data_IF_823408790561
#
_entry.id   IF_823408790561
#
_cell.length_a   1.000
_cell.length_b   1.000
_cell.length_c   1.000
_cell.angle_alpha   90.00
_cell.angle_beta   90.00
_cell.angle_gamma   90.00
#
_symmetry.space_group_name_H-M   'P 1'
#
loop_
_entity.id
_entity.type
_entity.pdbx_description
1 polymer ?
#
# COMPACT_ATOMS: atom_id res chain seq x y z
N UNK A 1 -3.28 -2.35 -37.15
CA UNK A 1 -4.06 -3.14 -36.71
C UNK A 1 -4.60 -3.26 -35.52
N UNK A 2 -6.03 -3.21 -35.00
CA UNK A 2 -6.46 -3.53 -34.02
C UNK A 2 -8.04 -4.58 -34.25
N UNK A 3 -8.10 -5.48 -33.59
CA UNK A 3 -8.71 -6.68 -34.04
C UNK A 3 -9.16 -7.22 -32.29
N UNK A 4 -10.75 -7.55 -32.49
CA UNK A 4 -11.14 -7.86 -31.14
C UNK A 4 -11.96 -9.11 -31.65
N UNK A 5 -12.17 -10.05 -30.96
CA UNK A 5 -12.56 -11.23 -31.17
C UNK A 5 -13.05 -12.26 -30.11
N UNK A 6 -14.98 -11.72 -30.03
CA UNK A 6 -15.85 -12.49 -29.19
C UNK A 6 -15.53 -11.62 -27.52
N UNK A 7 -15.01 -10.40 -27.47
CA UNK A 7 -14.60 -9.89 -26.40
C UNK A 7 -16.02 -9.81 -25.60
N UNK A 8 -15.43 -10.81 -24.22
CA UNK A 8 -16.61 -10.32 -23.03
C UNK A 8 -15.97 -10.18 -22.07
N UNK A 9 -16.66 -9.52 -21.15
CA UNK A 9 -16.02 -9.08 -19.82
C UNK A 9 -17.42 -8.43 -18.90
N UNK A 10 -16.98 -9.55 -17.39
CA UNK A 10 -17.84 -9.89 -16.29
C UNK A 10 -17.04 -9.37 -14.84
N UNK A 11 -17.86 -8.35 -14.62
CA UNK A 11 -17.71 -7.74 -13.62
C UNK A 11 -18.28 -8.66 -12.12
N UNK A 12 -17.82 -9.21 -10.85
CA UNK A 12 -18.18 -9.49 -10.16
C UNK A 12 -18.79 -8.29 -8.81
N UNK A 13 -20.21 -8.44 -8.85
CA UNK A 13 -20.66 -7.83 -7.63
C UNK A 13 -21.74 -8.55 -7.06
N UNK A 14 -20.99 -8.55 -5.16
CA UNK A 14 -21.43 -9.49 -4.57
C UNK A 14 -21.16 -11.23 -4.84
N UNK A 15 -20.41 -11.31 -5.57
CA UNK A 15 -20.30 -12.78 -6.26
C UNK A 15 -21.19 -12.89 -7.56
N UNK A 16 -22.07 -11.97 -7.72
CA UNK A 16 -22.87 -12.09 -8.79
C UNK A 16 -22.09 -11.23 -10.13
N UNK A 17 -22.10 -12.70 -11.44
CA UNK A 17 -21.52 -11.97 -12.36
C UNK A 17 -22.40 -10.47 -12.93
N UNK A 18 -21.69 -9.75 -13.50
CA UNK A 18 -22.53 -8.74 -14.25
C UNK A 18 -21.44 -8.16 -15.69
N UNK A 19 -22.29 -8.91 -16.68
CA UNK A 19 -21.76 -8.61 -17.81
C UNK A 19 -21.62 -7.12 -18.45
N UNK A 20 -20.47 -6.99 -18.53
CA UNK A 20 -20.35 -5.39 -19.39
C UNK A 20 -20.04 -5.04 -20.67
N UNK A 21 -19.86 -6.60 -21.28
CA UNK A 21 -19.09 -7.11 -22.09
C UNK A 21 -20.14 -7.84 -22.55
N UNK A 22 -20.91 -8.61 -23.94
CA UNK A 22 -21.74 -9.89 -24.33
C UNK A 22 -21.04 -10.22 -25.41
N UNK A 23 -19.41 -10.19 -25.71
CA UNK A 23 -18.74 -10.92 -27.17
C UNK A 23 -18.83 -9.95 -28.41
N UNK A 24 -17.85 -9.00 -27.69
CA UNK A 24 -17.21 -7.81 -28.94
C UNK A 24 -16.59 -8.31 -29.82
N UNK A 25 -16.86 -7.99 -31.33
CA UNK A 25 -16.25 -8.12 -32.37
C UNK A 25 -16.01 -7.58 -33.47
N UNK A 26 -14.86 -6.96 -33.57
CA UNK A 26 -14.17 -5.42 -34.20
C UNK A 26 -12.78 -5.64 -34.69
N UNK A 27 -12.52 -5.02 -35.57
CA UNK A 27 -11.66 -4.81 -36.39
C UNK A 27 -11.21 -3.13 -36.73
N UNK A 28 -10.24 -2.42 -36.25
CA UNK A 28 -10.22 -0.78 -36.57
C UNK A 28 -8.85 -0.81 -37.71
N UNK A 29 -8.76 0.58 -38.32
CA UNK A 29 -8.14 0.40 -39.20
C UNK A 29 -6.99 1.21 -38.51
N UNK A 30 -5.26 1.34 -39.26
CA UNK A 30 -4.21 2.19 -38.30
C UNK A 30 -5.03 3.59 -38.41
N UNK A 31 -5.72 4.51 -39.25
CA UNK A 31 -5.56 5.84 -39.46
C UNK A 31 -6.96 6.19 -39.50
N UNK A 32 -7.86 6.71 -38.55
CA UNK A 32 -9.37 6.33 -38.10
C UNK A 32 -9.77 7.14 -36.98
N UNK A 33 -10.51 7.78 -36.95
CA UNK A 33 -11.18 8.70 -35.88
C UNK A 33 -12.96 7.33 -36.13
N UNK A 34 -12.85 6.66 -35.03
CA UNK A 34 -13.62 5.99 -34.54
C UNK A 34 -14.83 6.57 -33.07
N UNK A 35 -15.87 6.86 -33.05
CA UNK A 35 -16.82 6.77 -31.95
C UNK A 35 -17.67 6.03 -31.65
N UNK A 36 -17.65 5.55 -30.66
CA UNK A 36 -18.27 4.50 -29.79
C UNK A 36 -19.22 5.31 -28.90
N UNK A 37 -20.29 4.94 -29.52
CA UNK A 37 -21.52 5.72 -28.58
C UNK A 37 -22.53 4.77 -28.25
N UNK A 38 -23.25 5.52 -27.16
CA UNK A 38 -24.17 4.32 -26.37
C UNK A 38 -24.77 5.34 -25.04
N UNK A 39 -25.80 4.36 -24.22
CA UNK A 39 -26.16 4.93 -22.70
C UNK A 39 -25.18 4.86 -21.96
N UNK A 40 -25.28 5.81 -20.67
CA UNK A 40 -24.22 5.77 -19.54
C UNK A 40 -24.71 4.18 -19.22
N UNK A 41 -23.61 3.38 -18.30
CA UNK A 41 -23.56 2.05 -18.09
C UNK A 41 -23.10 0.94 -19.27
N UNK A 42 -23.08 1.46 -20.60
CA UNK A 42 -23.45 0.53 -21.50
C UNK A 42 -21.77 -0.38 -21.86
N UNK A 43 -21.28 0.11 -21.13
CA UNK A 43 -19.86 -0.41 -20.84
C UNK A 43 -18.73 0.16 -22.14
N UNK A 44 -18.93 1.04 -22.62
CA UNK A 44 -18.09 1.81 -23.22
C UNK A 44 -16.62 2.11 -22.63
N UNK A 45 -16.25 2.36 -21.60
CA UNK A 45 -15.33 2.82 -20.52
C UNK A 45 -14.82 1.47 -20.49
N UNK A 46 -15.43 0.45 -20.26
CA UNK A 46 -14.80 -0.94 -20.19
C UNK A 46 -14.36 -1.16 -21.34
N UNK A 47 -14.93 -1.09 -22.38
CA UNK A 47 -14.43 -1.32 -23.90
C UNK A 47 -12.72 -0.88 -23.80
N UNK A 48 -12.75 0.92 -23.51
CA UNK A 48 -11.43 1.50 -23.76
C UNK A 48 -10.51 0.94 -22.48
N UNK A 49 -11.06 0.45 -21.38
CA UNK A 49 -10.04 -0.22 -20.65
C UNK A 49 -9.18 -1.30 -21.24
N UNK A 50 -10.17 -2.38 -22.25
CA UNK A 50 -9.58 -3.48 -22.12
C UNK A 50 -8.60 -3.24 -23.62
N UNK A 51 -9.05 -2.80 -24.03
CA UNK A 51 -8.32 -2.01 -25.73
C UNK A 51 -6.71 -1.77 -24.83
N UNK A 52 -7.15 -0.79 -24.74
CA UNK A 52 -5.62 -0.12 -23.10
C UNK A 52 -5.16 -1.15 -22.58
N UNK A 53 -5.13 -2.41 -22.43
CA UNK A 53 -4.25 -3.03 -21.24
C UNK A 53 -4.66 -2.91 -20.34
N UNK A 54 -5.87 -1.55 -19.09
CA UNK A 54 -5.86 -1.53 -17.88
C UNK A 54 -6.69 -2.90 -17.42
N UNK A 55 -7.35 -3.40 -18.23
CA UNK A 55 -8.53 -4.39 -17.63
C UNK A 55 -7.88 -5.54 -17.99
N UNK A 56 -8.43 -6.81 -17.77
CA UNK A 56 -8.32 -8.15 -18.10
C UNK A 56 -9.22 -8.67 -18.50
N UNK A 57 -9.71 -9.08 -19.78
CA UNK A 57 -11.18 -9.98 -20.55
C UNK A 57 -11.33 -11.08 -19.51
N UNK A 58 -12.42 -11.78 -19.30
CA UNK A 58 -13.65 -12.50 -18.98
C UNK A 58 -12.84 -13.75 -20.06
N UNK A 59 -13.30 -13.36 -21.63
CA UNK A 59 -13.37 -14.47 -22.53
C UNK A 59 -12.49 -13.46 -23.75
N UNK A 60 -12.36 -14.18 -24.94
CA UNK A 60 -12.42 -13.24 -26.15
C UNK A 60 -10.60 -13.49 -26.09
N UNK A 61 -10.24 -12.78 -27.24
CA UNK A 61 -9.08 -12.11 -27.28
C UNK A 61 -9.04 -10.62 -28.73
N UNK A 62 -7.62 -10.06 -27.77
CA UNK A 62 -8.02 -8.85 -28.56
C UNK A 62 -5.87 -8.90 -29.48
N UNK A 63 -6.01 -8.71 -30.48
CA UNK A 63 -4.61 -8.49 -31.41
C UNK A 63 -4.68 -7.59 -31.80
N UNK A 64 -3.21 -7.05 -31.62
CA UNK A 64 -2.78 -5.49 -32.17
C UNK A 64 -1.53 -5.78 -33.17
N UNK A 65 -1.35 -5.41 -34.34
CA UNK A 65 -0.57 -6.33 -35.44
C UNK A 65 -0.02 -7.74 -35.53
N UNK A 66 -1.25 -8.03 -35.01
CA UNK A 66 -1.40 -9.69 -35.38
C UNK A 66 -1.02 -10.18 -34.37
N UNK A 67 -0.62 -9.54 -33.15
CA UNK A 67 0.05 -10.21 -31.71
C UNK A 67 -1.18 -9.91 -30.85
N UNK A 68 -1.75 -11.31 -29.79
CA UNK A 68 -2.31 -11.25 -29.25
C UNK A 68 -2.15 -10.89 -27.71
N UNK A 69 -2.78 -9.31 -27.66
CA UNK A 69 -2.31 -8.24 -26.30
C UNK A 69 -2.91 -9.25 -24.43
N UNK A 70 -4.27 -9.87 -25.29
CA UNK A 70 -5.16 -9.78 -24.16
C UNK A 70 -4.42 -10.69 -22.81
N UNK A 71 -3.78 -12.08 -23.19
CA UNK A 71 -2.89 -12.97 -22.49
C UNK A 71 -1.23 -12.85 -22.17
N UNK A 72 -1.25 -11.26 -22.34
CA UNK A 72 0.12 -11.07 -21.89
C UNK A 72 0.77 -10.90 -20.22
N UNK A 73 1.78 -10.93 -20.37
CA UNK A 73 1.89 -10.73 -18.81
C UNK A 73 2.34 -9.42 -18.65
N UNK A 74 2.09 -8.91 -17.12
CA UNK A 74 2.30 -7.57 -16.75
C UNK A 74 2.99 -6.62 -17.24
N UNK A 75 4.69 -6.78 -17.55
CA UNK A 75 5.62 -6.51 -18.02
C UNK A 75 5.61 -6.16 -19.65
N UNK A 76 4.43 -7.43 -20.07
CA UNK A 76 4.50 -6.92 -22.11
C UNK A 76 3.45 -5.92 -22.05
N UNK A 77 1.75 -5.82 -20.92
CA UNK A 77 1.31 -5.02 -20.80
C UNK A 77 1.67 -3.87 -20.89
N UNK A 78 2.51 -3.63 -19.94
CA UNK A 78 3.38 -1.84 -19.35
C UNK A 78 3.88 -1.57 -20.85
N UNK A 79 4.74 -2.25 -21.81
CA UNK A 79 5.28 -2.14 -23.03
C UNK A 79 4.39 -1.78 -23.44
N UNK A 80 3.69 -2.77 -23.83
CA UNK A 80 2.14 -2.17 -24.68
C UNK A 80 1.17 -0.90 -24.45
N UNK A 81 1.46 -0.81 -23.40
CA UNK A 81 0.37 0.70 -23.04
C UNK A 81 1.43 1.70 -23.11
N UNK A 82 2.84 1.15 -22.88
CA UNK A 82 3.68 2.45 -23.10
C UNK A 82 4.10 2.66 -24.35
N UNK A 83 4.55 2.20 -25.19
CA UNK A 83 4.69 2.27 -26.66
C UNK A 83 3.44 2.62 -27.88
N UNK A 84 2.04 2.05 -27.38
CA UNK A 84 0.82 2.22 -28.48
C UNK A 84 -0.28 2.35 -28.18
N UNK A 85 -0.28 3.01 -26.64
CA UNK A 85 -1.44 3.41 -25.96
C UNK A 85 -1.48 5.13 -25.77
N UNK A 86 -1.93 5.97 -26.24
CA UNK A 86 -2.46 6.82 -25.30
C UNK A 86 -3.59 7.65 -24.39
N UNK A 87 -3.60 7.60 -23.45
CA UNK A 87 -5.19 7.73 -23.16
C UNK A 87 -5.94 9.52 -22.80
N UNK A 88 -6.61 9.37 -22.80
CA UNK A 88 -7.35 10.80 -22.59
C UNK A 88 -8.34 10.92 -22.00
N UNK A 89 -8.72 10.66 -20.51
CA UNK A 89 -9.82 10.74 -19.88
C UNK A 89 -10.86 12.15 -19.61
N UNK A 90 -11.98 11.43 -19.11
CA UNK A 90 -12.67 13.20 -19.01
C UNK A 90 -11.91 13.69 -17.60
N UNK A 91 -11.55 13.31 -16.32
CA UNK A 91 -10.97 14.43 -15.54
C UNK A 91 -9.42 14.87 -15.38
N UNK A 92 -8.76 14.94 -16.54
CA UNK A 92 -7.43 14.99 -17.07
C UNK A 92 -6.26 14.47 -16.24
N UNK A 93 -6.60 14.33 -15.13
CA UNK A 93 -5.80 13.23 -14.60
C UNK A 93 -4.03 14.13 -14.56
N UNK A 94 -4.54 15.43 -14.12
CA UNK A 94 -3.08 16.05 -14.09
C UNK A 94 -2.34 16.34 -12.42
N UNK A 95 -1.15 15.94 -12.34
CA UNK A 95 -0.72 16.01 -11.28
C UNK A 95 -0.62 17.59 -10.62
N UNK A 96 -1.69 17.87 -9.25
CA UNK A 96 -1.57 19.45 -9.14
C UNK A 96 -0.06 20.38 -8.80
N UNK A 97 0.95 19.20 -8.33
CA UNK A 97 1.95 20.04 -7.98
C UNK A 97 3.36 20.30 -9.34
N UNK A 98 2.95 19.70 -9.92
CA UNK A 98 4.04 19.60 -11.27
C UNK A 98 3.34 20.59 -12.86
N UNK A 99 3.97 20.90 -13.46
CA UNK A 99 4.01 21.76 -14.22
C UNK A 99 3.36 21.73 -15.98
N UNK A 100 2.89 22.32 -16.36
CA UNK A 100 2.31 21.67 -17.11
C UNK A 100 3.32 20.66 -18.49
N UNK A 101 4.59 21.53 -18.51
CA UNK A 101 5.88 20.31 -18.74
C UNK A 101 5.75 19.92 -17.99
N UNK A 102 5.97 19.15 -16.90
CA UNK A 102 6.63 18.00 -16.36
C UNK A 102 5.52 17.22 -16.60
N UNK A 103 4.13 17.63 -16.28
CA UNK A 103 2.74 17.22 -16.57
C UNK A 103 2.64 15.88 -17.57
N UNK A 104 3.52 16.06 -19.01
CA UNK A 104 3.65 15.95 -20.00
C UNK A 104 4.91 15.32 -20.21
N UNK A 105 6.06 15.73 -19.41
CA UNK A 105 7.23 14.79 -19.26
C UNK A 105 7.17 13.75 -18.78
N UNK A 106 5.95 13.84 -17.33
CA UNK A 106 6.01 12.36 -17.06
C UNK A 106 5.49 11.11 -17.92
N UNK A 107 4.96 11.21 -18.92
CA UNK A 107 4.55 9.94 -19.91
C UNK A 107 5.84 10.14 -20.57
N UNK A 108 7.29 10.71 -20.74
CA UNK A 108 8.58 9.95 -21.44
C UNK A 108 9.53 9.33 -19.87
N UNK A 109 8.80 9.37 -18.56
CA UNK A 109 9.63 9.07 -17.51
C UNK A 109 10.35 7.21 -17.86
N UNK A 110 9.41 6.20 -18.17
CA UNK A 110 9.37 4.85 -18.56
C UNK A 110 10.38 4.92 -19.75
N UNK A 111 10.60 5.63 -20.45
CA UNK A 111 11.36 5.11 -21.52
C UNK A 111 12.75 5.96 -21.28
N UNK A 112 13.88 5.63 -22.05
CA UNK A 112 15.38 5.91 -22.11
C UNK A 112 14.98 6.77 -22.98
N UNK A 113 15.47 8.05 -22.40
CA UNK A 113 15.25 9.38 -23.30
C UNK A 113 16.55 10.12 -22.74
N UNK A 114 17.21 11.06 -23.13
CA UNK A 114 18.10 12.44 -22.65
C UNK A 114 17.53 13.19 -22.25
N UNK A 115 17.57 14.00 -21.44
CA UNK A 115 16.78 15.03 -21.02
C UNK A 115 17.00 16.01 -21.98
N UNK A 116 17.88 16.25 -22.68
CA UNK A 116 17.21 17.06 -24.32
C UNK A 116 16.38 16.73 -25.33
N UNK A 117 16.32 15.37 -25.10
CA UNK A 117 15.34 14.70 -25.75
C UNK A 117 13.75 14.98 -25.62
N UNK A 118 13.47 14.70 -24.39
CA UNK A 118 12.67 15.15 -23.74
C UNK A 118 12.39 16.44 -23.65
N UNK A 119 13.00 17.11 -23.18
CA UNK A 119 12.46 18.53 -23.41
C UNK A 119 12.07 19.15 -24.72
N UNK A 120 12.51 18.38 -25.62
CA UNK A 120 12.18 18.56 -27.15
C UNK A 120 10.78 18.03 -27.69
N UNK A 121 10.90 16.77 -27.41
CA UNK A 121 9.94 16.20 -27.51
C UNK A 121 8.36 16.53 -26.83
N UNK A 122 8.53 17.18 -25.21
CA UNK A 122 7.84 17.68 -24.67
C UNK A 122 7.37 18.89 -25.44
N UNK A 123 7.93 20.04 -25.78
CA UNK A 123 7.77 21.20 -26.11
C UNK A 123 7.02 21.17 -27.86
N UNK A 124 7.17 19.69 -28.72
CA UNK A 124 6.54 19.63 -29.97
C UNK A 124 5.30 19.32 -29.42
N UNK A 125 4.97 17.75 -28.66
CA UNK A 125 3.22 18.02 -28.26
C UNK A 125 2.66 19.17 -27.53
N UNK A 126 3.47 20.02 -26.85
CA UNK A 126 2.62 21.24 -26.28
C UNK A 126 2.59 21.95 -27.74
N UNK A 127 3.27 22.23 -28.32
CA UNK A 127 2.97 23.37 -29.54
C UNK A 127 2.03 22.11 -30.42
N UNK A 128 2.00 20.93 -30.51
CA UNK A 128 0.76 20.24 -31.39
C UNK A 128 -0.67 20.86 -31.01
N UNK A 129 -0.47 20.67 -29.62
CA UNK A 129 -1.98 21.14 -28.96
C UNK A 129 -2.17 22.61 -28.70
N UNK A 130 -1.23 23.73 -28.84
CA UNK A 130 -1.35 25.02 -29.16
C UNK A 130 -1.51 25.64 -27.61
N UNK A 131 -0.15 24.86 -26.65
CA UNK A 131 -0.60 25.70 -24.95
C UNK A 131 1.41 25.71 -24.72
N UNK A 132 1.94 25.67 -25.69
CA UNK A 132 3.73 25.96 -25.49
C UNK A 132 3.65 26.50 -24.72
N UNK A 133 3.03 28.28 -24.59
CA UNK A 133 3.16 29.30 -23.51
C UNK A 133 2.93 29.15 -22.10
N UNK A 134 2.09 27.80 -21.62
CA UNK A 134 1.53 27.27 -20.88
C UNK A 134 2.42 26.48 -20.08
N UNK A 135 3.88 25.91 -20.62
CA UNK A 135 4.28 25.06 -20.08
C UNK A 135 4.58 25.31 -18.17
N UNK A 136 5.40 26.56 -17.85
CA UNK A 136 5.48 26.78 -16.66
C UNK A 136 4.46 26.90 -16.04
N UNK A 137 3.20 26.78 -16.22
CA UNK A 137 2.23 27.03 -15.11
C UNK A 137 1.31 26.11 -14.39
N UNK A 138 0.59 26.09 -13.66
CA UNK A 138 0.54 24.86 -13.01
C UNK A 138 -1.10 24.38 -13.44
N UNK A 139 -1.67 23.18 -13.28
CA UNK A 139 -2.57 22.87 -13.32
C UNK A 139 -3.77 23.77 -12.87
N UNK A 140 -3.56 24.29 -11.52
CA UNK A 140 -4.63 25.08 -10.86
C UNK A 140 -5.07 26.76 -11.59
N UNK A 141 -3.69 27.17 -12.24
CA UNK A 141 -3.67 28.45 -13.01
C UNK A 141 -4.03 27.86 -14.32
N UNK A 142 -4.91 26.71 -15.06
CA UNK A 142 -5.72 26.61 -16.36
C UNK A 142 -7.17 26.61 -16.39
N UNK A 143 -7.57 27.34 -17.46
CA UNK A 143 -9.20 26.57 -17.60
C UNK A 143 -9.21 25.41 -18.16
N UNK A 144 -10.43 24.92 -17.79
CA UNK A 144 -10.98 23.37 -18.50
C UNK A 144 -10.05 22.77 -20.06
N UNK A 145 -10.53 23.51 -20.85
CA UNK A 145 -9.80 23.40 -21.69
C UNK A 145 -8.47 23.20 -22.13
N UNK A 146 -7.95 24.01 -21.54
CA UNK A 146 -5.97 24.25 -21.36
C UNK A 146 -6.12 22.93 -20.52
N UNK A 147 -6.35 22.73 -19.47
CA UNK A 147 -6.32 21.55 -18.70
C UNK A 147 -6.81 20.00 -19.50
N UNK A 148 -7.52 19.91 -20.38
CA UNK A 148 -7.77 19.19 -21.41
C UNK A 148 -6.57 19.04 -22.37
N UNK A 149 -5.89 20.08 -22.86
CA UNK A 149 -5.17 20.20 -24.15
C UNK A 149 -3.80 19.81 -23.26
N UNK A 150 -3.36 19.90 -22.48
CA UNK A 150 -2.57 19.41 -21.40
C UNK A 150 -2.31 17.71 -21.51
N UNK A 151 -3.66 17.50 -20.92
CA UNK A 151 -4.10 15.30 -21.12
C UNK A 151 -3.82 15.02 -22.31
N UNK A 152 -4.32 15.84 -23.43
CA UNK A 152 -4.06 15.11 -25.05
C UNK A 152 -2.65 15.57 -25.25
N UNK A 153 -1.54 16.41 -25.07
CA UNK A 153 0.02 16.24 -25.03
C UNK A 153 0.67 15.36 -24.28
N UNK A 154 0.15 14.84 -23.08
CA UNK A 154 0.69 14.06 -22.64
C UNK A 154 0.33 12.85 -22.94
N UNK A 155 -0.99 12.60 -23.95
CA UNK A 155 -1.63 10.94 -24.71
C UNK A 155 -0.07 11.01 -25.85
N UNK A 156 0.06 11.92 -26.60
CA UNK A 156 0.69 12.01 -27.53
C UNK A 156 2.26 12.47 -27.44
N UNK A 157 3.08 13.03 -26.47
CA UNK A 157 4.24 12.78 -26.59
C UNK A 157 5.08 11.62 -26.83
N UNK A 158 4.56 10.44 -26.55
CA UNK A 158 5.07 9.25 -26.92
C UNK A 158 4.89 8.82 -28.30
N UNK A 159 4.07 9.57 -29.03
CA UNK A 159 3.68 8.89 -30.00
C UNK A 159 2.93 7.56 -30.02
N UNK A 160 2.00 7.25 -29.79
CA UNK A 160 1.23 5.66 -29.58
C UNK A 160 0.31 5.79 -31.01
N UNK A 161 0.63 4.84 -31.18
CA UNK A 161 -0.54 3.91 -31.91
C UNK A 161 -2.47 4.16 -32.09
N UNK A 162 -1.96 4.29 -30.91
CA UNK A 162 -3.88 4.48 -30.88
C UNK A 162 -3.68 5.26 -29.66
N UNK A 163 -5.17 6.05 -30.12
CA UNK A 163 -5.50 7.38 -28.73
C UNK A 163 -7.09 7.26 -28.58
N UNK A 164 -6.99 6.80 -26.64
CA UNK A 164 -8.34 5.95 -26.53
C UNK A 164 -8.84 7.83 -25.78
N UNK A 165 -10.19 7.83 -26.06
CA UNK A 165 -10.65 9.01 -24.99
C UNK A 165 -12.18 8.62 -24.79
N UNK A 166 -11.83 9.24 -23.14
CA UNK A 166 -13.46 8.92 -22.90
C UNK A 166 -13.93 10.15 -22.24
N UNK A 167 -14.60 10.26 -23.29
CA UNK A 167 -15.77 11.72 -23.22
C UNK A 167 -14.79 12.98 -22.99
N UNK A 168 -13.98 12.92 -23.96
CA UNK A 168 -13.25 14.14 -23.61
C UNK A 168 -13.41 16.00 -23.73
N UNK A 169 -14.64 15.78 -23.71
CA UNK A 169 -15.18 17.20 -24.20
C UNK A 169 -16.54 17.35 -22.81
N UNK A 170 -16.31 16.14 -21.83
CA UNK A 170 -17.69 16.68 -21.21
C UNK A 170 -17.90 17.45 -20.46
N UNK A 171 -16.68 18.02 -19.61
CA UNK A 171 -16.51 18.99 -18.58
C UNK A 171 -16.38 20.36 -19.38
N UNK A 172 -16.37 20.85 -20.59
CA UNK A 172 -16.21 21.76 -21.43
C UNK A 172 -17.10 22.03 -22.20
N UNK A 173 -16.93 23.67 -22.33
CA UNK A 173 -17.85 24.79 -22.52
C UNK A 173 -18.28 24.17 -24.19
N UNK A 174 -18.96 25.08 -25.07
CA UNK A 174 -19.48 24.33 -26.24
C UNK A 174 -18.01 25.15 -27.11
N UNK A 175 -17.19 25.92 -27.05
CA UNK A 175 -16.10 26.49 -27.89
C UNK A 175 -14.93 25.77 -27.79
N UNK A 176 -14.83 25.42 -26.48
CA UNK A 176 -13.56 24.34 -26.27
C UNK A 176 -13.38 23.16 -26.39
N UNK A 177 -14.89 22.68 -26.28
CA UNK A 177 -15.44 21.48 -26.63
C UNK A 177 -15.38 21.27 -28.66
N UNK A 178 -15.62 22.39 -29.30
CA UNK A 178 -15.07 22.43 -30.81
C UNK A 178 -13.77 21.93 -31.18
N UNK A 179 -13.04 23.20 -30.29
CA UNK A 179 -11.87 23.31 -30.64
C UNK A 179 -10.96 22.09 -30.21
N UNK A 180 -11.25 20.77 -29.08
CA UNK A 180 -10.80 19.91 -28.30
C UNK A 180 -11.34 18.33 -29.48
N UNK A 181 -12.41 18.81 -30.24
CA UNK A 181 -12.67 17.45 -31.44
C UNK A 181 -12.03 17.69 -32.49
N UNK A 182 -12.11 18.89 -33.08
CA UNK A 182 -11.16 19.46 -33.97
C UNK A 182 -9.74 18.63 -33.85
N UNK A 183 -8.93 19.15 -32.76
CA UNK A 183 -7.60 18.79 -32.22
C UNK A 183 -7.30 16.96 -32.68
N UNK A 184 -8.69 16.73 -32.06
CA UNK A 184 -8.85 15.14 -32.28
C UNK A 184 -9.13 14.12 -33.66
N UNK A 185 -9.69 15.40 -34.08
CA UNK A 185 -9.86 14.83 -35.87
C UNK A 185 -8.73 14.72 -36.64
N UNK A 186 -7.85 16.19 -36.36
CA UNK A 186 -6.40 16.34 -36.85
C UNK A 186 -5.35 15.49 -36.29
N UNK A 187 -5.36 14.46 -35.28
CA UNK A 187 -4.81 13.86 -34.46
C UNK A 187 -5.00 12.25 -35.11
N UNK A 188 -6.34 12.33 -35.70
CA UNK A 188 -6.45 10.90 -36.40
C UNK A 188 -6.05 10.63 -37.79
N UNK A 189 -5.46 11.49 -38.43
CA UNK A 189 -4.39 11.57 -39.54
C UNK A 189 -2.92 10.72 -39.30
N UNK A 190 -2.56 10.96 -38.14
CA UNK A 190 -1.37 10.35 -37.49
C UNK A 190 -1.49 9.02 -36.53
N UNK A 191 -2.78 8.65 -36.15
CA UNK A 191 -3.26 7.37 -35.18
C UNK A 191 -5.14 7.15 -35.24
N UNK A 192 -4.71 6.09 -34.48
CA UNK A 192 -6.14 5.60 -34.97
C UNK A 192 -6.54 6.33 -33.49
N UNK A 193 -7.91 6.96 -33.60
CA UNK A 193 -8.41 7.59 -32.18
C UNK A 193 -9.85 6.91 -31.92
N UNK A 194 -10.06 6.32 -30.83
CA UNK A 194 -11.11 6.00 -30.53
C UNK A 194 -11.77 6.18 -29.31
N UNK A 195 -12.78 7.06 -29.84
CA UNK A 195 -13.14 7.87 -28.68
C UNK A 195 -15.04 7.46 -28.41
N UNK A 196 -15.27 7.60 -26.86
CA UNK A 196 -16.40 7.60 -26.65
C UNK A 196 -16.72 8.74 -26.38
N UNK A 197 -18.64 9.12 -26.42
CA UNK A 197 -19.15 10.02 -26.55
C UNK A 197 -20.94 9.34 -26.44
N UNK A 198 -21.48 10.29 -25.82
CA UNK A 198 -23.12 9.56 -25.40
C UNK A 198 -23.76 11.03 -26.57
N UNK A 199 -23.06 12.04 -27.37
CA UNK A 199 -23.50 12.49 -28.15
C UNK A 199 -23.44 12.42 -29.80
N UNK A 200 -24.20 11.98 -30.02
CA UNK A 200 -24.03 11.39 -31.70
C UNK A 200 -24.27 12.59 -32.84
N UNK A 201 -24.88 13.48 -32.60
CA UNK A 201 -25.15 14.52 -33.65
C UNK A 201 -23.33 14.95 -33.67
N UNK A 202 -22.91 15.26 -32.83
CA UNK A 202 -21.45 15.58 -33.13
C UNK A 202 -20.50 14.57 -33.55
N UNK A 203 -20.68 13.14 -32.72
CA UNK A 203 -19.96 11.75 -33.33
C UNK A 203 -19.86 12.01 -34.58
N UNK A 204 -21.30 12.39 -35.93
CA UNK A 204 -20.93 12.23 -37.08
C UNK A 204 -20.53 13.13 -37.73
N UNK A 205 -20.41 14.42 -37.35
CA UNK A 205 -19.97 15.65 -38.24
C UNK A 205 -18.22 15.05 -37.68
N UNK A 206 -18.15 15.40 -36.80
CA UNK A 206 -16.26 14.62 -36.73
C UNK A 206 -15.50 12.81 -37.05
N UNK A 207 -16.42 12.29 -36.83
CA UNK A 207 -15.83 10.90 -36.82
C UNK A 207 -15.72 10.02 -38.11
N UNK A 208 -15.16 9.14 -38.54
CA UNK A 208 -15.04 8.48 -39.82
C UNK A 208 -15.89 7.31 -39.83
N UNK A 209 -16.33 6.90 -38.34
CA UNK A 209 -16.85 5.51 -38.48
C UNK A 209 -17.52 5.60 -36.69
N UNK A 210 -18.96 5.25 -37.02
CA UNK A 210 -19.91 5.22 -35.42
C UNK A 210 -19.98 3.66 -35.07
N UNK A 211 -19.64 3.49 -33.73
CA UNK A 211 -20.03 2.04 -33.59
C UNK A 211 -21.03 2.57 -32.11
N UNK A 212 -22.08 1.78 -32.77
CA UNK A 212 -23.69 2.28 -32.03
C UNK A 212 -23.72 0.75 -31.47
N UNK A 213 -23.68 1.45 -29.53
CA UNK A 213 -23.73 -0.16 -28.29
C UNK A 213 -24.95 0.32 -27.28
N UNK A 214 -25.26 -0.96 -27.18
CA UNK A 214 -26.61 -1.02 -26.08
C UNK A 214 -26.62 -2.29 -25.54
N UNK A 215 -26.65 -2.62 -23.87
CA UNK A 215 -26.30 -3.63 -22.93
C UNK A 215 -25.45 -4.68 -23.24
N UNK A 216 -24.42 -3.78 -23.54
CA UNK A 216 -22.74 -4.94 -23.51
C UNK A 216 -22.94 -5.38 -25.21
N UNK A 217 -23.68 -4.65 -25.78
CA UNK A 217 -23.42 -5.18 -27.56
C UNK A 217 -23.54 -4.31 -28.61
N UNK A 218 -23.31 -4.82 -29.65
CA UNK A 218 -22.81 -3.79 -30.59
C UNK A 218 -24.65 -3.65 -31.48
N UNK A 219 -24.57 -2.59 -31.59
CA UNK A 219 -26.20 -2.60 -32.11
C UNK A 219 -25.93 -2.19 -33.90
N UNK A 220 -25.01 -1.27 -33.72
CA UNK A 220 -25.01 -0.68 -35.52
C UNK A 220 -23.25 -0.27 -35.68
N UNK A 221 -22.91 -0.96 -36.32
CA UNK A 221 -21.50 -0.21 -37.09
C UNK A 221 -21.46 0.35 -38.53
N UNK A 222 -21.16 1.59 -38.65
CA UNK A 222 -21.67 2.47 -39.63
C UNK A 222 -20.38 3.01 -39.92
N UNK A 223 -19.71 2.76 -41.25
CA UNK A 223 -18.21 3.63 -41.90
C UNK A 223 -19.22 4.80 -42.48
N UNK A 224 -19.06 6.42 -41.76
CA UNK A 224 -19.33 7.43 -42.67
C UNK A 224 -17.97 8.00 -43.83
N UNK A 225 -16.89 6.99 -43.63
CA UNK A 225 -15.77 7.17 -44.91
C UNK A 225 -14.88 6.37 -44.89
N UNK A 226 -14.29 6.14 -46.07
CA UNK A 226 -13.58 4.96 -46.26
C UNK A 226 -12.23 5.31 -45.81
N UNK A 227 -11.57 4.64 -44.77
CA UNK A 227 -10.27 4.39 -44.36
C UNK A 227 -9.62 4.05 -45.09
N UNK A 228 -8.00 5.19 -45.45
CA UNK A 228 -7.12 4.14 -46.12
C UNK A 228 -6.50 3.37 -45.37
N UNK A 229 -6.51 1.96 -46.36
CA UNK A 229 -5.58 1.10 -45.44
C UNK A 229 -4.03 1.05 -45.48
N UNK A 230 -3.42 1.94 -44.73
CA UNK A 230 -1.92 2.52 -44.23
C UNK A 230 -1.40 1.58 -43.68
N UNK A 231 -0.65 0.63 -43.41
CA UNK A 231 0.43 -0.01 -42.84
C UNK A 231 1.61 0.73 -42.47
N UNK A 232 1.47 1.28 -41.52
CA UNK A 232 2.47 1.92 -40.68
C UNK A 232 3.15 1.17 -40.06
N UNK A 233 5.15 0.46 -40.33
CA UNK A 233 5.71 -0.21 -40.14
C UNK A 233 5.72 -0.47 -38.69
N UNK A 234 6.06 -1.97 -38.20
CA UNK A 234 6.33 -2.16 -37.14
C UNK A 234 7.41 -1.22 -36.28
N UNK A 235 6.72 -0.68 -35.17
CA UNK A 235 7.71 -0.22 -33.94
C UNK A 235 8.32 -1.08 -33.03
N UNK A 236 9.77 -1.28 -33.28
CA UNK A 236 10.22 -2.42 -32.59
C UNK A 236 9.53 -1.87 -31.35
N UNK A 237 9.50 -3.26 -30.39
CA UNK A 237 8.98 -2.73 -28.64
C UNK A 237 10.25 -2.22 -28.15
N UNK A 238 10.37 -1.08 -27.90
CA UNK A 238 11.38 -0.70 -26.97
C UNK A 238 11.22 -0.93 -25.26
N UNK A 239 12.37 -1.77 -24.85
CA UNK A 239 11.95 -2.06 -23.91
C UNK A 239 11.77 -1.56 -22.72
N UNK A 240 10.54 -1.44 -21.93
CA UNK A 240 10.55 -0.26 -20.93
C UNK A 240 10.85 -0.69 -19.62
N UNK A 241 11.56 -0.51 -18.75
CA UNK A 241 11.92 -0.19 -17.77
C UNK A 241 12.43 1.08 -16.77
N UNK A 242 11.73 0.90 -15.77
CA UNK A 242 11.92 2.38 -14.80
C UNK A 242 13.52 1.62 -13.89
N UNK A 243 14.67 2.04 -14.43
CA UNK A 243 15.84 2.16 -13.88
C UNK A 243 15.20 2.11 -12.23
N UNK A 244 16.28 1.50 -10.99
CA UNK A 244 15.44 1.10 -9.16
C UNK A 244 15.66 2.87 -9.12
N UNK A 245 17.20 3.27 -9.25
CA UNK A 245 17.60 4.52 -8.83
C UNK A 245 16.48 5.82 -9.49
N UNK A 246 15.62 5.60 -10.14
CA UNK A 246 14.56 6.57 -11.24
C UNK A 246 13.28 6.25 -10.30
N UNK A 247 12.69 5.11 -10.08
CA UNK A 247 11.81 4.71 -9.49
C UNK A 247 12.33 5.86 -7.34
N UNK A 248 13.18 6.01 -7.10
CA UNK A 248 13.74 6.07 -5.91
C UNK A 248 13.71 7.33 -6.39
N UNK A 249 14.02 8.23 -6.88
CA UNK A 249 14.34 9.71 -7.37
C UNK A 249 12.84 10.17 -7.45
N UNK A 250 11.69 9.50 -8.06
CA UNK A 250 10.41 9.97 -8.11
C UNK A 250 9.64 9.65 -6.82
N UNK A 251 9.94 8.66 -5.84
CA UNK A 251 9.50 8.56 -4.72
C UNK A 251 9.70 9.81 -3.62
N UNK A 252 11.28 10.12 -3.51
CA UNK A 252 11.83 10.86 -3.06
C UNK A 252 11.45 12.15 -3.37
N UNK A 253 10.93 12.47 -4.61
CA UNK A 253 10.51 13.98 -4.92
C UNK A 253 9.20 14.17 -5.03
N UNK A 254 8.09 13.18 -4.40
CA UNK A 254 6.73 13.08 -4.00
C UNK A 254 6.79 13.33 -2.52
N UNK A 255 7.51 12.66 -1.97
CA UNK A 255 7.80 13.16 -0.86
C UNK A 255 8.19 14.40 -0.06
N UNK A 256 9.25 15.11 -0.82
CA UNK A 256 9.56 16.70 -0.73
C UNK A 256 7.98 17.27 -1.52
N UNK A 257 7.09 16.99 -2.12
CA UNK A 257 6.39 17.70 -3.05
C UNK A 257 5.20 18.17 -1.49
N UNK A 258 5.28 17.53 -0.92
CA UNK A 258 4.52 17.40 0.46
C UNK A 258 5.06 17.65 1.54
N UNK A 259 5.94 18.24 2.07
CA UNK A 259 6.90 18.73 2.81
C UNK A 259 6.49 18.39 4.08
N UNK A 260 5.24 19.55 4.46
CA UNK A 260 4.44 19.74 5.88
C UNK A 260 3.91 18.30 5.95
N UNK A 261 3.19 17.67 5.25
CA UNK A 261 2.09 16.57 5.91
C UNK A 261 3.35 15.58 6.25
N UNK A 262 4.71 15.12 5.15
CA UNK A 262 5.33 14.09 5.56
C UNK A 262 5.85 14.38 7.19
N UNK A 263 6.44 15.56 7.39
CA UNK A 263 7.12 15.99 8.69
C UNK A 263 6.10 15.88 9.66
N UNK A 264 4.79 16.25 9.44
CA UNK A 264 3.97 16.05 10.37
C UNK A 264 3.85 14.19 10.91
N UNK A 265 3.46 13.86 9.96
CA UNK A 265 3.14 12.30 10.19
C UNK A 265 5.09 11.96 10.28
N UNK A 266 5.76 12.08 10.11
CA UNK A 266 6.88 11.68 10.95
C UNK A 266 7.08 12.08 11.95
N UNK A 267 6.98 13.06 12.66
CA UNK A 267 6.53 14.02 14.06
C UNK A 267 6.00 13.19 14.99
N UNK A 268 4.70 12.88 14.56
CA UNK A 268 3.47 12.27 15.46
C UNK A 268 3.70 10.85 15.33
N UNK A 269 4.41 10.34 14.42
CA UNK A 269 4.88 8.72 15.01
C UNK A 269 6.01 8.40 15.78
N UNK A 270 6.98 9.48 15.77
CA UNK A 270 8.06 9.15 16.65
C UNK A 270 7.60 9.85 17.94
N UNK A 271 7.25 10.65 18.04
CA UNK A 271 6.14 10.93 19.61
C UNK A 271 5.75 9.48 20.04
N UNK A 272 4.82 8.98 19.78
CA UNK A 272 4.26 7.00 19.82
C UNK A 272 5.30 5.96 20.03
N UNK A 273 6.41 6.59 19.11
CA UNK A 273 7.71 5.51 19.65
C UNK A 273 8.06 5.87 21.07
N UNK A 274 8.64 7.47 21.27
CA UNK A 274 9.24 8.10 22.28
C UNK A 274 8.10 7.53 23.46
N UNK A 275 6.87 7.61 23.89
CA UNK A 275 5.89 7.34 24.49
C UNK A 275 6.06 5.85 24.95
N UNK A 276 6.19 5.24 24.11
CA UNK A 276 6.28 3.49 24.55
C UNK A 276 7.34 3.53 25.22
N UNK A 277 8.82 3.60 24.50
CA UNK A 277 10.19 3.30 24.94
C UNK A 277 10.07 4.24 26.47
N UNK A 278 9.84 5.62 26.52
CA UNK A 278 10.03 5.61 28.25
C UNK A 278 9.10 5.16 28.52
N UNK A 279 7.60 4.34 28.64
CA UNK A 279 6.96 3.60 29.46
C UNK A 279 7.91 2.58 29.84
N UNK A 280 8.45 1.80 28.56
CA UNK A 280 9.17 0.33 28.91
C UNK A 280 10.50 0.60 30.07
N UNK A 281 11.20 2.24 29.50
CA UNK A 281 12.70 2.37 30.60
C UNK A 281 12.00 2.47 32.05
N UNK A 282 10.76 3.45 32.02
CA UNK A 282 10.30 3.54 33.51
C UNK A 282 9.79 2.18 34.09
N UNK A 283 8.95 1.02 33.78
CA UNK A 283 8.76 0.00 34.26
C UNK A 283 10.15 -0.62 34.49
N UNK A 284 10.70 -0.85 33.22
CA UNK A 284 12.10 -1.57 33.58
C UNK A 284 13.15 -0.60 34.76
N UNK A 285 13.10 -0.02 35.06
CA UNK A 285 13.64 1.20 36.60
C UNK A 285 13.43 0.92 38.05
N UNK A 286 11.94 0.68 37.38
CA UNK A 286 11.19 0.73 38.67
C UNK A 286 11.08 -0.83 39.09
N UNK A 287 11.05 -1.87 38.43
CA UNK A 287 11.57 -2.85 38.90
C UNK A 287 13.01 -3.36 39.30
N UNK A 288 13.99 -2.77 38.30
CA UNK A 288 15.19 -2.75 39.22
C UNK A 288 15.16 -1.85 40.63
N UNK A 289 14.63 -0.91 40.78
CA UNK A 289 14.90 -0.30 42.00
C UNK A 289 14.08 -0.81 43.28
N UNK A 290 12.88 -1.97 42.74
CA UNK A 290 12.20 -2.28 44.00
C UNK A 290 12.76 -3.90 44.33
N UNK A 291 14.02 -3.85 42.86
CA UNK A 291 14.13 -5.03 43.88
C UNK A 291 15.42 -5.23 44.77
N UNK A 292 16.16 -3.71 43.93
CA UNK A 292 17.15 -3.54 45.14
C UNK A 292 16.79 -3.00 46.23
N UNK A 293 15.38 -2.81 46.64
CA UNK A 293 14.93 -2.45 47.70
C UNK A 293 14.74 -3.71 48.71
N UNK A 294 13.83 -4.47 47.91
CA UNK A 294 13.33 -5.54 48.85
C UNK A 294 14.63 -6.28 48.89
N UNK A 295 15.85 -6.37 48.31
CA UNK A 295 17.17 -7.15 49.05
C UNK A 295 17.72 -6.48 49.37
N UNK A 296 17.78 -5.46 50.08
CA UNK A 296 18.01 -4.80 51.03
C UNK A 296 17.54 -4.23 52.54
N UNK A 297 15.96 -4.29 51.98
CA UNK A 297 15.15 -4.78 53.71
C UNK A 297 15.89 -6.24 54.24
N UNK A 298 15.54 -6.98 52.87
CA UNK A 298 15.67 -8.55 53.55
C UNK A 298 17.28 -8.85 54.00
N UNK A 299 18.20 -8.10 53.50
CA UNK A 299 19.34 -8.42 53.72
C UNK A 299 19.49 -7.01 55.78
N UNK A 300 18.99 -6.66 55.59
CA UNK A 300 18.91 -5.38 57.24
C UNK A 300 18.19 -6.05 58.27
N UNK A 301 16.94 -7.12 58.01
CA UNK A 301 16.40 -7.51 58.72
C UNK A 301 17.02 -8.63 59.37
N UNK A 302 17.63 -9.09 60.96
CA UNK A 302 17.62 -10.00 61.15
C UNK A 302 16.88 -10.98 61.21
N UNK A 303 17.32 -12.42 60.59
CA UNK A 303 16.73 -13.68 61.09
C UNK A 303 16.52 -14.04 61.90
N UNK A 304 15.21 -14.23 62.82
CA UNK A 304 15.40 -14.70 64.36
C UNK A 304 14.95 -16.11 64.15
N UNK A 305 15.26 -17.59 64.50
CA UNK A 305 14.91 -18.38 65.14
C UNK A 305 14.79 -18.22 66.47
N UNK A 306 13.35 -18.73 66.60
CA UNK A 306 12.85 -19.22 67.85
C UNK A 306 13.18 -20.72 68.66
N UNK A 307 12.84 -20.86 69.76
CA UNK A 307 13.09 -22.46 70.03
C UNK A 307 11.17 -22.81 70.78
N UNK A 308 10.35 -21.64 70.31
CA UNK A 308 9.94 -22.47 70.08
C UNK A 308 8.57 -21.19 68.58
N UNK A 309 7.97 -22.26 67.62
CA UNK A 309 6.85 -21.85 66.64
C UNK A 309 5.61 -22.33 67.33
N UNK A 310 4.44 -21.44 66.98
CA UNK A 310 3.25 -21.52 66.80
C UNK A 310 2.62 -21.59 65.59
N UNK A 311 2.16 -22.84 65.78
CA UNK A 311 1.95 -24.25 64.56
C UNK A 311 -0.05 -23.48 64.26
N UNK A 312 0.36 -22.77 63.22
CA UNK A 312 -1.18 -22.07 62.77
C UNK A 312 -2.31 -23.49 62.56
N UNK A 313 -3.56 -22.98 63.33
CA UNK A 313 -4.58 -23.85 63.33
C UNK A 313 -5.24 -24.01 61.63
N UNK A 314 -4.63 -23.56 60.90
CA UNK A 314 -4.84 -24.53 59.54
C UNK A 314 -4.55 -25.51 58.69
N UNK A 315 -2.57 -25.93 59.38
CA UNK A 315 -2.34 -27.21 59.10
C UNK A 315 -2.47 -28.52 60.27
N UNK A 316 -3.67 -28.11 61.41
CA UNK A 316 -4.03 -29.48 62.07
C UNK A 316 -5.09 -29.93 61.45
N UNK A 317 -5.62 -30.17 60.01
CA UNK A 317 -6.72 -30.82 59.69
C UNK A 317 -6.06 -31.51 58.55
N UNK A 318 -4.45 -31.63 58.40
CA UNK A 318 -3.80 -32.62 57.52
C UNK A 318 -3.16 -33.57 58.35
N UNK A 319 -3.54 -35.18 57.33
CA UNK A 319 -2.91 -36.33 57.96
C UNK A 319 -1.51 -35.94 59.50
N UNK A 320 -1.86 -37.06 60.04
CA UNK A 320 -0.98 -37.22 61.52
C UNK A 320 0.08 -37.68 61.38
N UNK A 321 0.29 -38.17 59.89
CA UNK A 321 1.61 -38.62 59.92
C UNK A 321 2.40 -38.53 58.40
N UNK A 322 2.00 -36.91 58.32
CA UNK A 322 2.64 -36.46 57.18
C UNK A 322 4.24 -36.22 58.07
N UNK A 323 5.43 -36.75 58.27
CA UNK A 323 6.88 -36.15 58.62
C UNK A 323 7.02 -34.35 57.76
N UNK A 324 7.38 -33.14 58.29
CA UNK A 324 7.46 -32.54 57.63
C UNK A 324 8.89 -32.64 57.08
N UNK A 325 8.95 -32.81 55.72
CA UNK A 325 10.35 -32.81 54.99
C UNK A 325 10.70 -32.02 54.70
N UNK A 326 11.70 -31.34 54.89
CA UNK A 326 12.27 -30.26 54.93
C UNK A 326 13.37 -30.26 53.77
N UNK A 327 13.33 -29.45 52.87
CA UNK A 327 14.41 -29.80 51.67
C UNK A 327 15.32 -29.63 51.71
N UNK A 328 16.00 -31.03 51.88
CA UNK A 328 17.65 -31.72 51.48
C UNK A 328 18.83 -31.09 51.95
N UNK A 329 18.42 -30.24 53.10
CA UNK A 329 19.67 -29.79 53.23
C UNK A 329 19.73 -30.26 55.09
N UNK A 330 20.63 -31.31 54.89
CA UNK A 330 21.59 -31.54 56.13
C UNK A 330 20.84 -31.29 57.52
N UNK A 331 20.01 -31.60 58.32
CA UNK A 331 20.44 -32.05 59.55
C UNK A 331 19.24 -31.39 60.79
N UNK A 332 18.51 -29.97 60.08
CA UNK A 332 17.78 -29.85 61.24
C UNK A 332 16.54 -30.41 61.07
N UNK A 333 15.80 -31.28 62.42
CA UNK A 333 14.65 -31.67 61.98
C UNK A 333 14.06 -31.14 63.56
N UNK A 334 12.96 -30.46 63.19
CA UNK A 334 11.72 -29.97 64.46
C UNK A 334 11.57 -31.12 65.24
N UNK A 335 11.88 -31.61 66.42
CA UNK A 335 11.41 -32.02 67.17
C UNK A 335 9.65 -31.94 67.69
N UNK A 336 9.00 -32.86 66.71
CA UNK A 336 7.78 -32.78 67.23
C UNK A 336 7.56 -33.49 68.70
N UNK A 337 7.44 -32.57 70.00
CA UNK A 337 7.13 -32.86 71.65
C UNK A 337 5.65 -32.84 71.30
N UNK A 338 5.20 -34.65 71.21
CA UNK A 338 3.69 -35.13 71.28
C UNK A 338 3.11 -34.77 72.44
N UNK A 339 3.81 -34.28 73.28
CA UNK A 339 2.79 -33.88 74.72
C UNK A 339 2.42 -32.86 74.97
N UNK A 340 3.32 -31.68 74.17
CA UNK A 340 2.24 -30.37 74.86
C UNK A 340 1.16 -30.06 73.91
N UNK A 341 0.32 -29.42 75.03
CA UNK A 341 -1.27 -29.70 74.65
C UNK A 341 -1.52 -27.89 73.91
N UNK A 342 -0.33 -27.56 74.02
CA UNK A 342 -0.53 -26.15 73.02
C UNK A 342 -0.11 -25.90 71.44
N UNK A 343 0.28 -26.43 71.19
CA UNK A 343 0.49 -26.70 69.35
C UNK A 343 1.53 -26.04 69.22
N UNK A 344 2.61 -25.92 69.92
CA UNK A 344 4.12 -25.42 69.43
C UNK A 344 5.11 -26.76 69.56
N UNK A 345 5.79 -26.13 68.41
CA UNK A 345 6.90 -27.64 68.01
C UNK A 345 8.10 -26.54 68.64
N UNK A 346 9.20 -27.37 69.39
CA UNK A 346 10.10 -27.10 70.08
C UNK A 346 11.48 -27.57 69.27
N UNK A 347 12.00 -26.32 68.72
CA UNK A 347 13.71 -26.31 68.23
C UNK A 347 14.48 -27.00 69.08
N UNK A 348 14.93 -27.84 68.74
CA UNK A 348 16.31 -27.84 69.42
C UNK A 348 17.55 -27.40 69.27
N UNK A 349 18.34 -26.74 69.87
CA UNK A 349 19.40 -26.19 69.36
C UNK A 349 20.82 -27.04 69.94
N UNK A 350 21.26 -27.91 68.62
CA UNK A 350 22.43 -28.77 69.23
C UNK A 350 23.62 -28.16 68.96
N UNK A 351 24.66 -28.59 69.26
CA UNK A 351 26.08 -28.36 69.73
C UNK A 351 26.21 -28.45 68.23
N UNK A 352 25.91 -29.27 67.67
CA UNK A 352 26.28 -29.12 65.72
C UNK A 352 26.03 -28.15 64.92
N UNK A 353 24.14 -27.40 65.30
CA UNK A 353 23.85 -26.60 64.95
C UNK A 353 24.47 -25.45 64.90
N UNK A 354 25.24 -25.07 65.94
CA UNK A 354 26.22 -23.76 66.54
C UNK A 354 27.17 -23.53 65.92
N UNK A 355 28.23 -24.82 65.69
CA UNK A 355 29.04 -25.03 65.07
C UNK A 355 28.75 -25.15 63.03
N UNK A 356 27.52 -25.19 62.70
CA UNK A 356 27.63 -24.83 61.14
C UNK A 356 27.10 -23.16 61.40
N UNK A 357 26.39 -23.09 62.00
CA UNK A 357 26.52 -21.04 62.23
C UNK A 357 27.60 -20.66 62.11
N UNK A 358 28.62 -21.06 63.08
CA UNK A 358 29.87 -20.48 63.13
C UNK A 358 31.01 -21.11 61.53
N UNK A 359 30.55 -22.06 61.21
CA UNK A 359 31.47 -21.96 60.03
C UNK A 359 30.77 -21.34 58.99
N UNK A 360 29.68 -20.83 58.44
CA UNK A 360 28.93 -19.99 57.99
C UNK A 360 29.23 -18.42 58.13
N UNK A 361 29.83 -17.81 59.19
CA UNK A 361 30.32 -16.85 59.60
C UNK A 361 31.38 -17.16 59.18
N UNK A 362 32.50 -18.06 59.33
CA UNK A 362 33.57 -18.08 58.73
C UNK A 362 33.42 -17.87 56.91
N UNK A 363 32.96 -18.42 56.28
CA UNK A 363 32.26 -18.11 54.86
C UNK A 363 32.00 -17.29 54.99
N UNK A 364 31.66 -16.12 55.37
CA UNK A 364 30.92 -15.11 54.87
C UNK A 364 29.68 -14.67 54.75
N UNK A 365 29.15 -15.75 54.97
CA UNK A 365 27.47 -16.26 54.75
C UNK A 365 26.58 -15.19 55.51
N UNK A 366 26.93 -15.62 57.13
CA UNK A 366 26.30 -14.55 57.89
C UNK A 366 27.29 -13.65 58.39
N UNK A 367 26.96 -12.60 58.83
CA UNK A 367 27.35 -11.71 59.01
C UNK A 367 27.84 -11.33 60.94
N UNK A 368 26.83 -11.42 61.82
CA UNK A 368 26.89 -12.10 62.91
C UNK A 368 25.49 -13.32 63.48
N UNK A 369 25.88 -13.86 64.56
CA UNK A 369 24.77 -13.81 65.45
C UNK A 369 24.77 -13.97 66.97
N UNK A 370 23.59 -13.89 67.25
CA UNK A 370 23.10 -14.09 69.23
C UNK A 370 22.54 -15.26 69.28
N UNK A 371 23.17 -15.62 70.55
CA UNK A 371 22.09 -16.47 71.38
C UNK A 371 21.43 -16.28 72.36
N UNK A 372 20.24 -15.62 72.24
CA UNK A 372 19.40 -15.14 73.70
C UNK A 372 18.89 -16.73 74.28
N UNK A 373 19.69 -16.78 75.43
CA UNK A 373 18.97 -17.82 76.45
C UNK A 373 17.98 -17.04 77.52
N UNK A 374 16.90 -17.25 76.86
CA UNK A 374 15.25 -16.48 77.39
C UNK A 374 15.35 -17.58 79.10
N UNK A 375 14.99 -16.53 79.65
CA UNK A 375 15.24 -17.76 81.17
C UNK A 375 13.74 -17.75 81.32
N UNK A 376 13.24 -19.01 81.28
CA UNK A 376 12.15 -19.13 81.67
C UNK A 376 11.98 -19.35 83.35
N UNK A 377 11.57 -18.74 83.73
CA UNK A 377 11.60 -18.06 85.09
C UNK A 377 9.85 -18.12 85.00
N UNK A 378 9.44 -19.37 85.00
CA UNK A 378 8.07 -20.15 85.39
C UNK A 378 7.74 -20.30 87.13
N UNK A 379 7.37 -18.91 87.65
CA UNK A 379 6.99 -18.43 89.03
C UNK A 379 5.63 -19.41 89.11
#
# INVERSE_FOLDING_TARGET
>A
MLQLRDVKKDYLVDKVPYPALKGITLTFSSLQFVSVLGPSGCGKTTLLNLIGGLDSLTSGQILFQGQEVSKRKEKELDSYRNNHIGFIFQDYYLVPNLTVFENVKLALSVRDYSEADRKKMVLEALKKVDIEKLASKKPSQLSGGQAQRVAIARAIVTNPSILLADEPTGALDSENSKKIRQLLKDLSKEHLVIRVTHNEDLARVYSDRLIHRKDGLITKDESLKESPISFKEKKELRKSSLSFFRKLKLAVHNLFSRKWKTILAAVANSFGRIGIAFFLAINHGFNVYSNSLSVASATSLPVVVSSYDQINQKEQYGDKNQSIAYPDSKEIYPALDTESSYGYTRNQFTPKYLSYLDQRKEEGILSDYSINYGNDYNF
#
